data_IF_886753456820
#
_entry.id   IF_886753456820
#
_cell.length_a   1.000
_cell.length_b   1.000
_cell.length_c   1.000
_cell.angle_alpha   90.00
_cell.angle_beta   90.00
_cell.angle_gamma   90.00
#
_symmetry.space_group_name_H-M   'P 1'
#
loop_
_entity.id
_entity.type
_entity.pdbx_description
1 polymer ?
#
# COMPACT_ATOMS: atom_id res chain seq x y z
N UNK A 1 33.74 31.16 62.52
CA UNK A 1 34.00 29.71 62.59
C UNK A 1 32.78 29.60 62.50
N UNK A 2 32.46 28.32 61.44
CA UNK A 2 32.01 28.79 60.36
C UNK A 2 30.21 28.30 59.66
N UNK A 3 29.68 28.60 58.48
CA UNK A 3 28.47 28.43 58.46
C UNK A 3 28.18 26.89 57.99
N UNK A 4 27.29 26.29 58.32
CA UNK A 4 26.98 24.78 57.23
C UNK A 4 27.36 24.93 55.67
N UNK A 5 28.11 24.60 55.74
CA UNK A 5 27.97 23.57 54.06
C UNK A 5 27.03 22.96 53.73
N UNK A 6 25.66 22.54 53.22
CA UNK A 6 24.71 22.16 52.75
C UNK A 6 25.97 21.03 51.51
N UNK A 7 25.67 19.97 51.63
CA UNK A 7 26.36 18.76 50.63
C UNK A 7 25.66 19.44 49.14
N UNK A 8 26.21 19.30 48.35
CA UNK A 8 25.43 19.35 46.59
C UNK A 8 25.75 17.90 46.52
N UNK A 9 24.35 17.48 45.90
CA UNK A 9 24.47 16.57 45.00
C UNK A 9 25.57 16.04 44.06
N UNK A 10 25.54 15.19 44.27
CA UNK A 10 26.84 14.20 43.57
C UNK A 10 26.23 13.98 41.89
N UNK A 11 26.84 14.61 41.38
CA UNK A 11 26.42 14.65 39.76
C UNK A 11 27.02 13.36 39.25
N UNK A 12 25.79 12.58 38.88
CA UNK A 12 25.86 11.24 38.39
C UNK A 12 26.54 11.53 37.03
N UNK A 13 27.34 10.60 36.72
CA UNK A 13 27.97 10.60 35.19
C UNK A 13 26.71 10.17 34.08
N UNK A 14 26.63 11.36 33.40
CA UNK A 14 25.51 11.16 31.94
C UNK A 14 26.15 9.63 31.54
N UNK A 15 25.19 8.80 31.35
CA UNK A 15 24.97 7.44 31.56
C UNK A 15 25.06 7.38 29.86
N UNK A 16 26.09 6.79 29.44
CA UNK A 16 26.82 6.45 28.18
C UNK A 16 25.66 6.66 26.59
N UNK A 17 25.88 7.23 25.98
CA UNK A 17 25.09 7.44 24.62
C UNK A 17 25.46 5.82 24.41
N UNK A 18 24.64 5.08 23.78
CA UNK A 18 24.35 4.32 22.88
C UNK A 18 25.14 4.34 21.90
N UNK A 19 26.39 3.05 21.48
CA UNK A 19 27.52 3.72 20.45
C UNK A 19 27.20 4.49 19.17
N UNK A 20 27.10 5.24 18.74
CA UNK A 20 27.19 5.84 17.47
C UNK A 20 27.42 4.67 15.97
N UNK A 21 26.76 4.12 15.70
CA UNK A 21 27.18 3.43 14.55
C UNK A 21 28.12 4.03 13.62
N UNK A 22 28.81 3.03 13.13
CA UNK A 22 30.24 3.43 12.61
C UNK A 22 29.76 3.43 11.01
N UNK A 23 29.72 4.89 10.37
CA UNK A 23 29.61 5.10 9.27
C UNK A 23 30.35 3.64 8.36
N UNK A 24 29.63 2.65 7.57
CA UNK A 24 30.43 1.62 6.53
C UNK A 24 30.12 -0.14 7.52
N UNK A 25 29.70 0.87 8.42
CA UNK A 25 29.08 -1.21 8.55
C UNK A 25 27.96 -1.63 7.96
N UNK A 26 28.19 -3.25 7.48
CA UNK A 26 27.24 -3.80 7.08
C UNK A 26 27.07 -5.05 8.01
N UNK A 27 26.14 -5.83 7.94
CA UNK A 27 26.13 -6.85 8.57
C UNK A 27 24.81 -8.12 7.73
N UNK A 28 25.13 -9.34 7.82
CA UNK A 28 24.59 -9.84 7.12
C UNK A 28 22.96 -10.49 7.62
N UNK A 29 22.03 -10.45 6.99
CA UNK A 29 20.77 -10.89 7.62
C UNK A 29 20.30 -12.64 7.41
N UNK A 30 20.14 -13.22 7.92
CA UNK A 30 19.31 -14.89 7.46
C UNK A 30 17.64 -14.45 7.44
N UNK A 31 17.65 -15.40 6.91
CA UNK A 31 15.58 -14.95 6.79
C UNK A 31 15.01 -16.37 6.69
N UNK A 32 14.11 -16.60 6.54
CA UNK A 32 13.56 -17.99 6.06
C UNK A 32 12.39 -17.52 5.23
N UNK A 33 12.35 -17.94 4.24
CA UNK A 33 10.92 -17.82 3.13
C UNK A 33 10.61 -19.26 2.93
N UNK A 34 9.66 -19.94 3.08
CA UNK A 34 9.21 -21.45 2.67
C UNK A 34 9.55 -22.74 3.21
N UNK A 35 9.97 -22.47 4.73
CA UNK A 35 10.72 -23.14 5.34
C UNK A 35 11.95 -23.80 4.98
N UNK A 36 12.68 -22.41 4.16
CA UNK A 36 14.53 -22.75 4.02
C UNK A 36 15.13 -21.24 4.46
N UNK A 37 15.99 -21.26 5.17
CA UNK A 37 16.80 -20.00 5.44
C UNK A 37 17.86 -19.83 4.79
N UNK A 38 17.51 -18.84 4.75
CA UNK A 38 19.01 -17.95 3.37
C UNK A 38 19.26 -16.81 4.02
N UNK A 39 20.98 -16.41 3.54
CA UNK A 39 21.15 -15.32 4.08
C UNK A 39 21.53 -13.99 2.61
N UNK A 40 20.53 -12.67 3.17
CA UNK A 40 21.52 -10.92 2.80
C UNK A 40 22.70 -10.87 3.07
N UNK A 41 23.67 -11.50 2.20
CA UNK A 41 25.07 -10.61 2.74
C UNK A 41 25.18 -9.10 2.49
N UNK A 42 26.14 -8.81 3.60
CA UNK A 42 26.42 -7.30 3.43
C UNK A 42 25.55 -5.89 3.33
N UNK A 43 24.53 -6.13 4.29
CA UNK A 43 23.38 -5.40 4.25
C UNK A 43 23.59 -3.94 4.96
N UNK A 44 24.11 -2.85 4.17
CA UNK A 44 24.15 -1.82 5.38
C UNK A 44 23.39 -1.11 6.17
N UNK A 45 24.43 -1.58 7.18
CA UNK A 45 23.12 -1.13 8.75
C UNK A 45 22.53 0.43 9.08
N UNK A 46 23.02 1.19 7.80
CA UNK A 46 22.47 2.49 8.07
C UNK A 46 21.05 2.23 6.63
N UNK A 47 21.30 1.98 6.00
CA UNK A 47 20.37 1.69 5.14
C UNK A 47 18.52 1.00 5.82
N UNK A 48 17.70 1.86 5.57
CA UNK A 48 16.68 1.57 5.64
C UNK A 48 15.80 -0.12 5.30
N UNK A 49 15.07 -0.57 5.84
CA UNK A 49 14.66 -1.65 5.85
C UNK A 49 13.65 -2.37 4.92
N UNK A 50 13.32 -0.50 4.34
CA UNK A 50 12.28 -1.15 3.16
C UNK A 50 12.85 -1.46 1.88
N UNK A 51 14.51 -0.96 2.50
CA UNK A 51 15.26 -1.54 1.01
C UNK A 51 15.48 -2.64 0.85
N UNK A 52 15.58 -3.83 1.66
CA UNK A 52 15.30 -5.03 1.55
C UNK A 52 15.05 -5.42 0.77
N UNK A 53 13.41 -5.05 0.12
CA UNK A 53 12.85 -6.01 -0.34
C UNK A 53 13.29 -6.37 -1.50
N UNK A 54 14.14 -5.61 -2.21
CA UNK A 54 14.84 -5.69 -3.91
C UNK A 54 15.71 -6.82 -3.17
N UNK A 55 16.56 -6.43 -2.12
CA UNK A 55 17.70 -8.09 -1.96
C UNK A 55 16.75 -8.90 -1.92
N UNK A 56 15.90 -9.39 -1.32
CA UNK A 56 15.14 -10.51 -1.19
C UNK A 56 14.32 -10.64 -2.46
N UNK A 57 13.93 -10.12 -3.12
CA UNK A 57 13.27 -10.68 -5.23
C UNK A 57 14.29 -10.68 -5.30
N UNK A 58 15.43 -10.02 -5.37
CA UNK A 58 17.02 -11.10 -6.25
C UNK A 58 17.17 -12.66 -5.07
N UNK A 59 17.30 -12.57 -4.48
CA UNK A 59 17.61 -13.49 -3.64
C UNK A 59 16.50 -14.88 -3.58
N UNK A 60 15.37 -14.15 -4.00
CA UNK A 60 14.07 -15.44 -4.20
C UNK A 60 14.28 -16.06 -5.67
N UNK A 61 14.47 -14.81 -6.39
CA UNK A 61 15.21 -15.33 -7.77
C UNK A 61 15.97 -16.71 -8.15
N UNK A 62 16.89 -16.00 -7.51
CA UNK A 62 18.62 -17.01 -7.34
C UNK A 62 18.22 -17.91 -6.25
N UNK A 63 17.54 -18.38 -5.42
CA UNK A 63 17.23 -19.17 -4.71
C UNK A 63 16.29 -20.27 -4.59
N UNK A 64 14.96 -19.49 -5.55
CA UNK A 64 14.02 -20.43 -5.65
C UNK A 64 13.25 -20.49 -7.03
N UNK A 65 13.76 -19.53 -7.71
CA UNK A 65 13.30 -19.03 -9.11
C UNK A 65 12.01 -18.32 -9.10
N UNK A 66 11.94 -17.74 -8.30
CA UNK A 66 10.69 -16.55 -8.40
C UNK A 66 11.27 -15.12 -8.42
N UNK A 67 10.22 -14.59 -9.67
CA UNK A 67 10.32 -14.00 -10.49
C UNK A 67 9.15 -12.94 -9.92
N UNK A 68 9.51 -12.09 -8.50
CA UNK A 68 8.68 -11.63 -7.64
C UNK A 68 8.90 -9.94 -7.51
N UNK A 69 7.58 -9.08 -7.16
CA UNK A 69 7.69 -8.12 -7.02
C UNK A 69 8.32 -7.63 -6.08
N UNK A 70 8.91 -6.47 -5.59
CA UNK A 70 8.84 -5.86 -4.22
C UNK A 70 7.27 -5.96 -3.02
N UNK A 71 6.36 -5.42 -4.30
CA UNK A 71 4.88 -5.49 -3.79
C UNK A 71 5.02 -7.04 -2.89
N UNK A 72 4.85 -7.71 -3.41
CA UNK A 72 4.73 -9.30 -2.77
C UNK A 72 5.79 -9.90 -1.75
N UNK A 73 6.34 -9.28 -1.35
CA UNK A 73 7.38 -9.42 -0.72
C UNK A 73 6.78 -8.97 0.93
N UNK A 74 6.16 -9.80 2.01
CA UNK A 74 5.77 -9.19 3.03
C UNK A 74 6.95 -9.85 3.98
N UNK A 75 7.46 -8.65 5.18
CA UNK A 75 8.14 -8.35 5.93
C UNK A 75 8.22 -9.14 7.46
N UNK A 76 8.36 -10.05 8.27
CA UNK A 76 8.05 -9.65 9.55
C UNK A 76 9.63 -10.05 10.31
N UNK A 77 9.30 -9.53 11.54
CA UNK A 77 10.81 -9.43 11.99
C UNK A 77 10.47 -10.31 13.47
N UNK A 78 11.31 -11.77 13.53
CA UNK A 78 11.78 -11.93 14.54
C UNK A 78 11.53 -11.13 15.83
N UNK A 79 10.83 -11.96 16.81
CA UNK A 79 10.83 -11.75 18.30
C UNK A 79 11.84 -12.01 18.95
N UNK A 80 12.70 -11.44 19.48
CA UNK A 80 14.61 -11.99 20.28
C UNK A 80 13.32 -13.01 21.67
N UNK A 81 13.91 -13.79 22.05
CA UNK A 81 13.95 -14.56 23.62
C UNK A 81 15.46 -14.30 24.47
N UNK A 82 14.92 -13.71 25.13
CA UNK A 82 16.18 -13.68 26.22
C UNK A 82 16.93 -12.81 25.40
N UNK A 83 17.12 -12.02 24.67
CA UNK A 83 17.58 -11.06 23.79
C UNK A 83 18.43 -11.58 22.46
N UNK A 84 18.29 -12.51 22.82
CA UNK A 84 18.98 -13.71 21.10
C UNK A 84 17.54 -13.56 19.89
N UNK A 85 18.35 -13.88 19.03
CA UNK A 85 17.90 -14.06 17.68
C UNK A 85 16.96 -15.82 17.53
N UNK A 86 16.32 -15.96 17.31
CA UNK A 86 15.74 -17.53 17.28
C UNK A 86 16.99 -18.18 16.33
N UNK A 87 17.14 -19.55 17.01
CA UNK A 87 18.16 -19.89 15.74
C UNK A 87 17.31 -21.06 14.42
N UNK A 88 18.18 -21.13 13.93
CA UNK A 88 17.21 -22.04 12.37
C UNK A 88 16.46 -23.13 13.02
N UNK A 89 17.36 -23.96 13.41
CA UNK A 89 16.00 -24.71 14.01
C UNK A 89 14.34 -24.50 14.49
N UNK A 90 14.57 -23.57 15.51
CA UNK A 90 13.37 -22.88 15.78
C UNK A 90 12.83 -21.56 15.06
N UNK A 91 13.32 -21.74 14.52
CA UNK A 91 12.42 -20.28 13.53
C UNK A 91 11.20 -20.50 13.03
N UNK A 92 10.74 -21.60 12.43
CA UNK A 92 9.70 -21.79 11.72
C UNK A 92 8.28 -21.79 13.29
N UNK A 93 8.82 -22.37 14.64
CA UNK A 93 8.05 -22.18 15.68
C UNK A 93 7.84 -20.56 16.19
N UNK A 94 8.77 -19.64 15.90
CA UNK A 94 9.29 -18.71 16.39
C UNK A 94 8.58 -17.43 16.46
N UNK A 95 8.20 -16.66 17.29
CA UNK A 95 6.99 -15.84 17.43
C UNK A 95 7.72 -14.26 16.26
N UNK A 96 6.72 -14.06 15.65
CA UNK A 96 6.76 -12.92 14.94
C UNK A 96 5.96 -11.67 15.17
N UNK A 97 6.98 -10.05 14.61
CA UNK A 97 5.86 -8.74 14.65
C UNK A 97 6.27 -8.37 13.61
N UNK A 98 5.41 -7.41 13.09
CA UNK A 98 5.42 -6.56 11.77
C UNK A 98 6.82 -5.88 11.68
N UNK A 99 7.02 -5.86 11.08
CA UNK A 99 8.71 -5.16 10.51
C UNK A 99 8.39 -3.48 10.52
N UNK A 100 9.37 -2.79 11.28
CA UNK A 100 8.88 -1.07 10.70
C UNK A 100 10.14 -1.36 10.09
N UNK A 101 9.56 -0.79 8.54
CA UNK A 101 10.22 -0.64 7.02
C UNK A 101 11.04 0.65 7.33
N UNK A 102 10.33 1.64 8.30
CA UNK A 102 11.10 3.08 8.43
C UNK A 102 12.10 3.18 9.23
N UNK A 103 12.24 1.77 9.80
CA UNK A 103 13.87 2.27 10.61
C UNK A 103 15.08 1.88 10.05
N UNK A 104 15.90 2.37 10.50
CA UNK A 104 17.81 1.18 9.45
C UNK A 104 17.47 0.11 10.20
N UNK A 105 18.49 -0.59 8.90
CA UNK A 105 18.95 -2.16 10.07
C UNK A 105 19.57 -2.08 10.62
N UNK A 106 20.32 -1.60 11.41
CA UNK A 106 21.17 -1.24 12.86
C UNK A 106 19.97 -1.61 13.85
N UNK A 107 18.84 -0.47 13.78
CA UNK A 107 17.85 -0.55 14.77
C UNK A 107 16.83 -1.44 14.72
N UNK A 108 16.06 -1.81 13.71
CA UNK A 108 15.23 -2.93 13.66
C UNK A 108 15.93 -4.47 14.25
N UNK A 109 17.25 -4.87 13.52
CA UNK A 109 17.96 -6.06 13.35
C UNK A 109 18.92 -5.64 14.55
N UNK A 110 18.83 -4.92 15.74
CA UNK A 110 19.93 -4.91 16.60
C UNK A 110 20.49 -6.27 17.27
N UNK A 111 22.27 -6.32 16.38
CA UNK A 111 22.96 -7.50 16.73
C UNK A 111 23.02 -8.28 15.92
N UNK A 112 22.75 -8.01 14.56
CA UNK A 112 22.43 -9.06 14.00
C UNK A 112 23.53 -9.47 12.83
N UNK A 113 23.79 -10.51 12.36
CA UNK A 113 25.05 -10.50 11.81
C UNK A 113 25.71 -11.82 12.87
N UNK A 114 25.07 -12.42 13.60
CA UNK A 114 25.53 -13.59 14.48
C UNK A 114 25.19 -14.64 13.80
N UNK A 115 26.15 -15.85 13.42
CA UNK A 115 26.18 -17.16 12.65
C UNK A 115 24.86 -18.07 13.37
N UNK A 116 24.49 -18.88 12.42
CA UNK A 116 22.99 -19.76 12.96
C UNK A 116 22.05 -19.16 13.36
N UNK A 117 21.86 -17.59 13.49
CA UNK A 117 20.53 -17.10 14.39
C UNK A 117 19.81 -16.26 12.68
N UNK A 118 18.39 -16.72 12.85
CA UNK A 118 17.28 -15.82 12.18
C UNK A 118 16.75 -14.22 12.24
N UNK A 119 16.42 -14.08 11.62
CA UNK A 119 16.00 -12.40 11.80
C UNK A 119 14.81 -11.90 11.20
N UNK A 120 14.43 -12.64 10.14
CA UNK A 120 13.35 -12.30 9.02
C UNK A 120 12.29 -13.63 8.66
N UNK A 121 11.44 -13.03 8.96
CA UNK A 121 10.31 -13.94 8.19
C UNK A 121 9.93 -13.65 6.86
N UNK A 122 10.19 -13.86 5.70
CA UNK A 122 9.94 -13.82 4.07
C UNK A 122 8.53 -14.44 3.98
N UNK A 123 7.49 -13.67 3.42
CA UNK A 123 6.25 -14.34 3.06
C UNK A 123 5.80 -13.85 1.45
N UNK A 124 5.98 -14.43 1.11
CA UNK A 124 5.85 -14.12 -0.45
C UNK A 124 3.81 -14.35 -1.09
N UNK A 125 3.43 -13.32 -1.03
CA UNK A 125 1.90 -13.64 -1.50
C UNK A 125 2.19 -14.11 -2.76
N UNK A 126 1.78 -15.88 -2.40
CA UNK A 126 1.13 -16.24 -3.83
C UNK A 126 0.09 -15.68 -4.15
N UNK A 127 0.06 -14.79 -5.57
CA UNK A 127 -1.30 -14.60 -5.82
C UNK A 127 -1.35 -16.25 -6.77
N UNK A 128 -1.59 -17.09 -5.92
CA UNK A 128 -1.49 -18.69 -6.52
C UNK A 128 -3.16 -18.44 -6.73
N UNK A 129 -3.38 -19.53 -8.22
CA UNK A 129 -4.58 -19.59 -8.61
C UNK A 129 -5.69 -19.99 -7.85
N UNK A 130 -6.81 -18.94 -8.16
CA UNK A 130 -8.23 -19.54 -7.63
C UNK A 130 -8.83 -20.49 -8.41
N UNK A 131 -8.44 -21.42 -7.71
CA UNK A 131 -9.02 -23.09 -8.65
C UNK A 131 -10.49 -22.18 -8.23
N UNK A 132 -10.88 -21.89 -9.89
CA UNK A 132 -12.40 -21.65 -9.99
C UNK A 132 -13.46 -23.14 -9.18
N UNK A 133 -14.01 -23.17 -8.16
CA UNK A 133 -15.14 -24.12 -8.64
C UNK A 133 -15.67 -23.60 -9.24
N UNK A 134 -16.10 -24.19 -9.97
CA UNK A 134 -17.31 -24.45 -11.59
C UNK A 134 -18.46 -24.29 -10.77
N UNK A 135 -18.68 -22.79 -10.35
CA UNK A 135 -19.87 -22.51 -10.44
C UNK A 135 -20.37 -22.17 -12.17
N UNK A 136 -21.16 -22.82 -12.37
CA UNK A 136 -22.18 -23.07 -13.82
C UNK A 136 -22.08 -21.83 -14.03
N UNK A 137 -21.26 -21.40 -15.13
CA UNK A 137 -21.70 -20.87 -16.38
C UNK A 137 -23.01 -20.15 -16.32
N UNK A 138 -23.67 -19.33 -15.80
CA UNK A 138 -24.87 -18.16 -15.81
C UNK A 138 -24.81 -18.66 -17.53
N UNK A 139 -25.86 -18.71 -18.61
CA UNK A 139 -25.76 -18.69 -20.01
C UNK A 139 -25.70 -17.55 -20.65
N UNK A 140 -24.84 -17.40 -21.69
CA UNK A 140 -24.65 -15.45 -22.03
C UNK A 140 -25.79 -15.38 -22.37
N UNK A 141 -26.08 -14.16 -21.70
CA UNK A 141 -27.30 -13.51 -22.38
C UNK A 141 -26.57 -12.13 -23.48
N UNK A 142 -27.46 -11.90 -24.76
CA UNK A 142 -27.24 -11.52 -25.38
C UNK A 142 -26.77 -9.72 -25.22
N UNK A 143 -26.27 -8.76 -25.99
CA UNK A 143 -26.13 -8.09 -25.57
C UNK A 143 -27.26 -6.95 -25.87
N UNK A 144 -28.11 -6.83 -24.54
CA UNK A 144 -28.93 -5.60 -24.48
C UNK A 144 -28.33 -4.15 -24.60
N UNK A 145 -28.90 -3.35 -25.50
CA UNK A 145 -28.82 -2.11 -25.54
C UNK A 145 -28.46 -1.43 -24.07
N UNK A 146 -26.71 -0.48 -24.40
CA UNK A 146 -26.28 0.12 -23.20
C UNK A 146 -27.45 0.76 -22.29
N UNK A 147 -28.36 1.21 -22.71
CA UNK A 147 -29.68 2.16 -21.86
C UNK A 147 -30.43 1.50 -20.81
N UNK A 148 -30.60 0.24 -20.71
CA UNK A 148 -31.97 -0.60 -20.17
C UNK A 148 -30.99 -1.84 -19.20
N UNK A 149 -29.63 -1.81 -18.77
CA UNK A 149 -29.16 -2.70 -18.26
C UNK A 149 -28.68 -2.06 -16.31
N UNK A 150 -28.49 -0.82 -16.29
CA UNK A 150 -27.57 -0.03 -14.72
C UNK A 150 -28.80 0.21 -14.11
N UNK A 151 -29.72 -0.45 -13.04
CA UNK A 151 -30.28 -0.03 -11.78
C UNK A 151 -29.99 -1.06 -11.20
N UNK A 152 -28.58 -1.28 -10.44
CA UNK A 152 -28.22 -1.16 -8.92
C UNK A 152 -28.32 0.50 -8.81
N UNK A 153 -29.73 0.69 -7.44
CA UNK A 153 -29.95 2.32 -7.22
C UNK A 153 -29.34 1.96 -5.95
N UNK A 154 -28.97 3.59 -5.44
CA UNK A 154 -27.76 3.99 -4.91
C UNK A 154 -27.97 3.37 -3.61
N UNK A 155 -29.40 3.27 -2.86
CA UNK A 155 -29.57 2.33 -1.71
C UNK A 155 -29.30 1.11 -1.70
N UNK A 156 -28.98 0.65 -2.77
CA UNK A 156 -28.54 -1.42 -2.91
C UNK A 156 -27.00 -1.15 -2.99
N UNK A 157 -26.46 -0.36 -3.39
CA UNK A 157 -24.66 -0.22 -3.22
C UNK A 157 -24.25 0.31 -1.50
N UNK A 158 -25.26 1.32 -1.45
CA UNK A 158 -25.40 1.31 -0.22
C UNK A 158 -24.81 0.49 1.05
N UNK A 159 -26.19 -0.52 0.82
CA UNK A 159 -26.92 -0.99 1.92
C UNK A 159 -25.94 -2.27 1.47
N UNK A 160 -24.39 -2.93 0.92
CA UNK A 160 -24.10 -3.71 0.55
C UNK A 160 -23.02 -3.43 1.20
N UNK A 161 -22.24 -1.76 1.15
CA UNK A 161 -21.29 -1.13 1.12
C UNK A 161 -20.93 -1.38 2.73
N UNK A 162 -22.17 -1.52 3.62
CA UNK A 162 -22.12 -0.77 4.99
C UNK A 162 -22.29 -2.29 5.57
N UNK A 163 -23.30 -3.42 4.95
CA UNK A 163 -22.91 -4.76 5.30
C UNK A 163 -21.30 -5.01 5.76
N UNK A 164 -20.96 -4.72 4.52
CA UNK A 164 -19.13 -4.95 4.21
C UNK A 164 -18.54 -4.36 5.42
N UNK A 165 -18.81 -3.10 5.84
CA UNK A 165 -18.45 -2.10 6.95
C UNK A 165 -19.00 -2.49 8.60
N UNK A 166 -18.95 -3.68 8.90
CA UNK A 166 -19.01 -4.74 9.82
C UNK A 166 -17.69 -4.61 10.58
N UNK A 167 -17.59 -4.46 12.10
CA UNK A 167 -16.42 -4.93 13.12
C UNK A 167 -17.08 -6.36 13.92
N UNK A 168 -15.93 -6.99 13.68
CA UNK A 168 -16.39 -8.76 14.47
C UNK A 168 -16.08 -8.15 16.19
N UNK A 169 -16.76 -8.19 16.91
CA UNK A 169 -15.93 -8.21 18.39
C UNK A 169 -16.07 -9.76 18.93
N UNK A 170 -14.80 -10.11 18.65
CA UNK A 170 -14.76 -11.51 19.93
C UNK A 170 -15.24 -11.22 20.96
N UNK A 171 -16.43 -11.62 21.40
CA UNK A 171 -16.63 -11.70 22.76
C UNK A 171 -16.00 -13.00 23.28
N UNK A 172 -15.38 -12.63 24.16
CA UNK A 172 -14.67 -14.09 24.90
C UNK A 172 -15.67 -14.38 25.90
N UNK A 173 -16.80 -15.13 25.42
CA UNK A 173 -17.41 -16.28 26.55
C UNK A 173 -18.44 -17.27 25.88
N UNK A 174 -18.18 -18.30 24.89
CA UNK A 174 -19.42 -18.95 25.17
C UNK A 174 -19.68 -19.79 25.89
N UNK A 175 -21.40 -19.02 26.30
CA UNK A 175 -21.85 -20.53 27.26
C UNK A 175 -22.64 -21.00 26.16
N UNK A 176 -22.93 -22.09 25.83
CA UNK A 176 -24.16 -22.65 24.75
C UNK A 176 -25.61 -22.89 24.94
N UNK A 177 -25.92 -21.82 23.82
CA UNK A 177 -27.40 -21.55 23.74
C UNK A 177 -27.24 -21.41 22.12
N UNK A 178 -27.94 -22.78 21.71
CA UNK A 178 -28.63 -23.07 20.16
C UNK A 178 -29.75 -22.09 20.14
N UNK A 179 -29.49 -20.99 19.48
CA UNK A 179 -30.31 -20.29 18.69
C UNK A 179 -29.32 -18.97 17.78
N UNK A 180 -29.59 -19.76 16.17
CA UNK A 180 -29.38 -18.45 15.21
C UNK A 180 -28.12 -17.68 15.41
N UNK A 181 -27.11 -17.99 14.70
CA UNK A 181 -26.22 -16.82 14.59
C UNK A 181 -26.21 -15.56 14.60
N UNK A 182 -26.38 -14.55 15.36
CA UNK A 182 -26.37 -13.17 15.31
C UNK A 182 -25.31 -13.20 16.30
N UNK A 183 -23.51 -13.12 15.29
CA UNK A 183 -22.58 -12.92 16.21
C UNK A 183 -22.50 -11.22 16.65
N UNK A 184 -22.20 -11.03 17.61
CA UNK A 184 -22.15 -10.02 18.32
C UNK A 184 -21.77 -8.52 16.98
N UNK A 185 -22.08 -7.79 16.77
CA UNK A 185 -21.70 -7.03 15.38
C UNK A 185 -21.99 -5.86 15.83
N UNK A 186 -20.86 -4.78 15.97
CA UNK A 186 -21.04 -3.65 16.58
C UNK A 186 -21.35 -2.90 15.27
N UNK A 187 -22.45 -2.11 14.78
CA UNK A 187 -22.50 -1.06 13.92
C UNK A 187 -21.30 0.23 14.78
N UNK A 188 -20.52 0.30 14.10
CA UNK A 188 -19.44 1.36 14.51
C UNK A 188 -18.85 1.39 12.60
N UNK A 189 -18.86 3.05 12.45
CA UNK A 189 -18.17 3.62 11.71
C UNK A 189 -17.08 3.21 11.26
N UNK A 190 -16.31 2.54 10.65
CA UNK A 190 -15.12 2.17 10.14
C UNK A 190 -13.92 3.32 9.36
N UNK A 191 -13.19 3.93 9.96
CA UNK A 191 -12.08 4.07 8.96
C UNK A 191 -11.48 4.00 7.69
N UNK A 192 -11.50 4.06 6.96
CA UNK A 192 -10.93 3.41 5.74
C UNK A 192 -9.35 2.92 5.75
N UNK A 193 -8.88 3.55 6.81
CA UNK A 193 -7.16 3.39 7.13
C UNK A 193 -7.28 2.02 8.26
N UNK A 194 -8.22 1.37 8.35
CA UNK A 194 -8.82 0.80 9.24
C UNK A 194 -9.36 -1.08 8.38
N UNK A 195 -9.54 -0.38 6.94
CA UNK A 195 -10.35 -1.62 6.22
C UNK A 195 -9.62 -2.83 5.92
N UNK A 196 -10.10 -3.85 6.40
CA UNK A 196 -9.27 -5.12 6.68
C UNK A 196 -9.61 -5.92 5.11
N UNK A 197 -9.11 -6.95 4.67
CA UNK A 197 -9.25 -8.00 3.91
C UNK A 197 -10.80 -8.58 3.70
N UNK A 198 -11.14 -9.05 4.27
CA UNK A 198 -12.65 -9.59 5.00
C UNK A 198 -13.57 -8.27 4.69
N UNK A 199 -13.24 -7.39 5.11
CA UNK A 199 -14.63 -6.34 4.70
C UNK A 199 -14.40 -5.65 3.59
N UNK A 200 -13.54 -5.68 2.36
CA UNK A 200 -13.53 -5.22 1.19
C UNK A 200 -14.15 -6.36 0.32
N UNK A 201 -13.57 -7.94 0.87
CA UNK A 201 -14.24 -8.88 0.15
C UNK A 201 -15.77 -8.87 0.17
N UNK A 202 -16.37 -8.41 1.47
CA UNK A 202 -17.86 -7.82 1.50
C UNK A 202 -18.56 -6.80 1.16
N UNK A 203 -17.65 -6.08 1.01
CA UNK A 203 -18.02 -4.37 -0.15
C UNK A 203 -18.24 -5.19 -1.52
N UNK A 204 -17.56 -5.53 -1.88
CA UNK A 204 -17.07 -6.44 -3.36
C UNK A 204 -17.54 -7.71 -3.55
N UNK A 205 -19.10 -8.37 -2.67
CA UNK A 205 -19.15 -9.24 -2.98
C UNK A 205 -20.36 -9.26 -3.92
N UNK A 206 -19.92 -10.58 -5.03
CA UNK A 206 -20.81 -10.79 -6.31
C UNK A 206 -20.61 -9.71 -7.65
N UNK A 207 -19.13 -8.54 -7.53
CA UNK A 207 -17.99 -7.97 -7.90
C UNK A 207 -17.10 -9.51 -8.53
N UNK A 208 -16.84 -9.05 -10.11
CA UNK A 208 -15.80 -9.89 -10.50
C UNK A 208 -14.56 -9.15 -10.56
N UNK A 209 -13.81 -10.22 -10.26
CA UNK A 209 -12.84 -9.23 -9.63
C UNK A 209 -11.03 -10.11 -10.70
N UNK A 210 -10.93 -9.07 -11.52
CA UNK A 210 -9.53 -9.69 -12.23
C UNK A 210 -7.99 -9.02 -12.39
N UNK A 211 -7.47 -9.78 -11.02
CA UNK A 211 -6.44 -9.40 -11.24
C UNK A 211 -5.02 -9.57 -11.80
N UNK A 212 -5.32 -10.17 -13.07
CA UNK A 212 -4.46 -10.46 -14.05
C UNK A 212 -4.45 -9.25 -15.17
N UNK A 213 -5.23 -8.60 -14.89
CA UNK A 213 -5.36 -7.44 -16.03
C UNK A 213 -4.30 -6.71 -16.22
N UNK A 214 -3.79 -6.54 -17.48
CA UNK A 214 -2.53 -5.72 -17.54
C UNK A 214 -3.02 -4.92 -18.50
N UNK A 215 -3.22 -3.60 -17.78
CA UNK A 215 -3.76 -2.06 -18.22
C UNK A 215 -3.08 -1.80 -19.44
N UNK A 216 -3.93 -0.95 -20.17
CA UNK A 216 -3.45 -0.11 -21.15
C UNK A 216 -2.32 1.03 -20.83
N UNK A 217 -1.11 1.35 -21.27
CA UNK A 217 -0.71 2.54 -21.31
C UNK A 217 -0.41 3.39 -22.40
N UNK A 218 -0.20 4.62 -22.30
CA UNK A 218 -0.05 5.50 -23.04
C UNK A 218 1.20 6.20 -23.21
N UNK A 219 2.28 6.29 -24.46
CA UNK A 219 3.41 7.52 -23.98
C UNK A 219 3.29 8.73 -23.52
N UNK A 220 4.00 9.50 -22.70
CA UNK A 220 3.77 10.53 -22.44
C UNK A 220 4.18 11.72 -23.53
N UNK A 221 3.98 12.60 -23.62
CA UNK A 221 4.65 13.92 -24.33
C UNK A 221 6.10 14.18 -24.17
N UNK A 222 6.75 13.97 -24.83
CA UNK A 222 8.42 13.95 -24.73
C UNK A 222 8.92 14.87 -23.71
N UNK A 223 7.91 16.54 -23.87
CA UNK A 223 8.83 17.36 -22.62
C UNK A 223 8.23 17.49 -21.61
N UNK A 224 6.94 16.40 -21.42
CA UNK A 224 6.62 16.06 -20.04
C UNK A 224 7.92 14.83 -19.30
N UNK A 225 7.94 13.59 -20.22
CA UNK A 225 8.91 13.06 -19.64
C UNK A 225 9.99 13.46 -19.26
N UNK A 226 10.42 14.58 -20.29
CA UNK A 226 12.00 14.83 -19.68
C UNK A 226 12.20 15.73 -18.82
N UNK A 227 10.81 16.60 -18.34
CA UNK A 227 10.63 17.28 -17.18
C UNK A 227 10.15 16.53 -15.81
N UNK A 228 9.94 15.09 -15.85
CA UNK A 228 10.13 14.38 -14.85
C UNK A 228 10.98 13.87 -14.78
N UNK A 229 11.98 13.36 -15.49
CA UNK A 229 13.87 12.99 -15.32
C UNK A 229 14.56 14.10 -14.98
N UNK A 230 14.59 15.62 -15.03
CA UNK A 230 14.62 16.48 -14.41
C UNK A 230 14.50 17.10 -13.12
N UNK A 231 12.69 17.01 -13.15
CA UNK A 231 12.71 16.81 -11.21
C UNK A 231 13.11 15.68 -10.29
N UNK A 232 13.10 14.71 -11.49
CA UNK A 232 13.81 13.26 -10.03
C UNK A 232 15.23 13.46 -9.51
N UNK A 233 15.70 14.00 -10.27
CA UNK A 233 17.17 14.42 -10.41
C UNK A 233 17.59 15.59 -9.31
N UNK A 234 16.25 16.51 -9.93
CA UNK A 234 16.69 17.75 -8.70
C UNK A 234 16.12 17.28 -7.39
N UNK A 235 15.21 16.53 -7.62
CA UNK A 235 14.44 16.37 -5.67
C UNK A 235 15.89 15.72 -5.60
N UNK A 236 15.86 14.60 -5.91
CA UNK A 236 16.87 13.37 -5.39
C UNK A 236 18.19 14.50 -4.71
N UNK A 237 18.98 15.44 -5.34
CA UNK A 237 20.22 16.47 -4.70
C UNK A 237 19.59 17.31 -3.76
N UNK A 238 18.41 17.88 -3.79
CA UNK A 238 17.60 19.19 -2.77
C UNK A 238 17.14 18.49 -1.46
N UNK A 239 16.55 17.08 -1.72
CA UNK A 239 15.13 16.56 -0.55
C UNK A 239 16.18 15.16 -0.41
N UNK A 240 17.19 15.12 -1.32
CA UNK A 240 17.75 13.20 -0.81
C UNK A 240 17.08 11.79 -1.24
N UNK A 241 16.77 10.61 -1.42
CA UNK A 241 16.39 9.81 -1.87
C UNK A 241 14.97 9.84 -1.41
N UNK A 242 13.98 9.92 -2.16
CA UNK A 242 12.29 9.68 -1.22
C UNK A 242 11.97 8.70 -0.90
N UNK A 243 12.51 7.40 -0.97
CA UNK A 243 12.27 6.26 -0.43
C UNK A 243 13.04 5.70 0.76
N UNK A 244 13.60 6.97 1.15
CA UNK A 244 14.66 6.93 2.40
C UNK A 244 14.16 7.94 3.16
N UNK A 245 13.14 8.43 2.80
CA UNK A 245 12.57 9.69 3.56
C UNK A 245 11.16 9.39 4.43
N UNK A 246 10.64 9.88 5.11
CA UNK A 246 9.27 10.15 6.06
C UNK A 246 8.11 10.04 4.62
N UNK A 247 6.94 9.88 5.64
CA UNK A 247 5.89 9.49 4.37
C UNK A 247 5.58 10.87 4.07
N UNK A 248 5.58 12.31 4.61
CA UNK A 248 5.33 13.30 4.22
C UNK A 248 6.22 13.93 2.68
N UNK A 249 7.54 13.87 2.65
CA UNK A 249 8.34 13.89 1.87
C UNK A 249 8.10 12.70 0.65
N UNK A 250 7.89 11.47 0.86
CA UNK A 250 7.53 11.06 0.15
C UNK A 250 6.32 11.38 -0.78
N UNK A 251 5.14 11.68 -0.36
CA UNK A 251 3.66 12.14 -0.41
C UNK A 251 4.39 13.56 -1.38
N UNK A 252 4.65 14.43 -1.09
CA UNK A 252 5.58 15.46 -2.15
C UNK A 252 5.88 15.18 -3.27
N UNK A 253 7.01 14.27 -3.11
CA UNK A 253 7.29 13.63 -4.27
C UNK A 253 6.30 12.97 -5.55
N UNK A 254 5.20 12.24 -4.84
CA UNK A 254 4.09 11.11 -5.83
C UNK A 254 3.24 12.77 -6.18
N UNK A 255 2.78 13.39 -5.01
CA UNK A 255 2.59 15.07 -5.59
C UNK A 255 2.64 15.69 -7.09
N UNK A 256 4.18 15.93 -6.86
CA UNK A 256 4.79 16.83 -7.93
C UNK A 256 4.55 16.01 -9.29
N UNK A 257 4.85 14.68 -9.03
CA UNK A 257 4.63 14.01 -10.78
C UNK A 257 3.00 13.58 -11.20
N UNK A 258 2.04 14.02 -10.13
CA UNK A 258 0.75 14.00 -10.35
C UNK A 258 0.32 15.35 -11.24
N UNK A 259 1.02 16.44 -10.34
CA UNK A 259 0.63 17.41 -10.94
C UNK A 259 1.23 17.73 -12.37
N UNK A 260 2.31 17.13 -13.34
CA UNK A 260 2.29 17.47 -14.27
C UNK A 260 1.98 16.53 -15.29
N UNK A 261 1.16 15.58 -14.71
CA UNK A 261 0.60 15.04 -15.59
C UNK A 261 -0.82 15.49 -15.52
N UNK A 262 -1.31 15.84 -14.78
CA UNK A 262 -2.85 17.16 -14.64
C UNK A 262 -2.46 18.37 -15.57
N UNK A 263 -1.18 18.69 -15.60
CA UNK A 263 -1.20 19.83 -16.16
C UNK A 263 -0.91 19.50 -18.06
N UNK A 264 -0.67 18.20 -18.21
CA UNK A 264 -0.32 17.63 -19.95
C UNK A 264 -1.67 17.25 -20.03
N UNK A 265 -2.56 16.64 -19.50
CA UNK A 265 -3.59 16.44 -19.89
C UNK A 265 -4.84 17.79 -19.77
N UNK A 266 -4.59 19.02 -19.42
CA UNK A 266 -5.40 20.34 -19.60
C UNK A 266 -5.38 20.82 -20.39
N UNK A 267 -3.87 20.48 -20.62
CA UNK A 267 -3.12 21.20 -22.33
C UNK A 267 -3.27 20.55 -23.69
N UNK A 268 -3.22 19.58 -22.95
CA UNK A 268 -3.37 18.30 -24.13
C UNK A 268 -5.23 18.59 -25.28
N UNK A 269 -6.05 18.76 -23.84
CA UNK A 269 -7.93 18.56 -23.98
C UNK A 269 -8.24 20.21 -23.46
N UNK A 270 -8.26 21.22 -23.87
CA UNK A 270 -8.64 22.32 -23.13
C UNK A 270 -10.66 22.28 -23.18
N UNK A 271 -10.71 21.43 -22.18
CA UNK A 271 -12.01 21.38 -21.95
C UNK A 271 -12.95 22.96 -21.09
N UNK A 272 -13.98 22.94 -20.30
CA UNK A 272 -14.76 24.43 -19.84
C UNK A 272 -14.32 23.93 -18.54
N UNK A 273 -14.03 22.23 -17.98
CA UNK A 273 -13.81 22.04 -16.71
C UNK A 273 -12.58 21.56 -16.72
N UNK A 274 -11.72 22.11 -15.97
CA UNK A 274 -10.18 21.37 -15.89
C UNK A 274 -10.15 20.06 -14.96
N UNK A 275 -9.04 19.42 -15.17
CA UNK A 275 -9.43 18.28 -13.74
C UNK A 275 -8.03 19.06 -13.02
N UNK A 276 -8.33 18.44 -11.43
CA UNK A 276 -7.94 18.99 -9.85
C UNK A 276 -7.45 17.76 -9.41
N UNK A 277 -6.15 18.58 -8.74
CA UNK A 277 -5.45 17.15 -7.72
C UNK A 277 -5.93 17.92 -6.38
N UNK A 278 -6.41 16.98 -5.91
CA UNK A 278 -7.41 18.08 -4.36
C UNK A 278 -6.54 16.93 -3.59
N UNK A 279 -5.46 17.55 -2.31
CA UNK A 279 -4.77 16.67 -1.52
C UNK A 279 -6.03 16.60 0.02
N UNK A 280 -5.27 15.53 0.78
CA UNK A 280 -6.74 15.25 1.97
C UNK A 280 -7.97 15.37 1.66
N UNK A 281 -8.26 15.01 1.00
CA UNK A 281 -9.66 14.89 0.36
C UNK A 281 -10.88 14.32 1.21
N UNK A 282 -11.69 14.67 2.31
CA UNK A 282 -12.27 13.80 2.85
C UNK A 282 -13.45 13.37 1.90
N UNK A 283 -13.38 11.88 2.52
CA UNK A 283 -14.36 11.03 1.47
C UNK A 283 -15.33 11.00 2.93
N UNK A 284 -16.84 11.54 3.14
CA UNK A 284 -17.48 11.75 3.82
C UNK A 284 -18.95 11.51 3.12
N UNK A 285 -19.50 10.51 2.78
CA UNK A 285 -20.68 10.11 1.84
C UNK A 285 -21.78 9.87 3.11
N UNK A 286 -22.69 10.68 2.94
CA UNK A 286 -24.04 10.21 3.79
C UNK A 286 -24.30 9.39 3.46
N UNK A 287 -24.42 8.40 5.13
CA UNK A 287 -24.97 7.19 4.79
C UNK A 287 -24.17 5.84 4.62
N UNK A 288 -23.25 6.39 4.48
CA UNK A 288 -21.93 5.20 4.33
C UNK A 288 -21.37 4.99 6.09
N UNK A 289 -21.28 4.01 6.35
CA UNK A 289 -20.56 3.53 7.58
C UNK A 289 -18.83 3.61 7.66
N UNK A 290 -18.30 3.80 6.74
CA UNK A 290 -17.16 4.06 6.61
C UNK A 290 -16.85 5.48 6.26
N UNK A 291 -15.59 6.03 6.26
CA UNK A 291 -15.26 7.40 6.09
C UNK A 291 -13.77 7.87 6.56
N UNK A 292 -13.28 8.55 5.82
CA UNK A 292 -11.66 9.15 5.66
C UNK A 292 -11.22 9.92 5.13
N UNK A 293 -9.77 10.68 4.69
CA UNK A 293 -9.11 11.40 4.19
C UNK A 293 -8.38 10.46 3.09
N UNK A 294 -8.72 10.80 1.94
CA UNK A 294 -8.00 10.08 0.82
C UNK A 294 -6.56 11.22 0.75
N UNK A 295 -5.39 10.32 0.35
CA UNK A 295 -4.62 11.02 0.06
C UNK A 295 -4.24 12.38 -0.89
N UNK A 296 -4.85 11.79 -2.10
CA UNK A 296 -6.12 12.91 -3.46
C UNK A 296 -7.16 12.06 -3.76
N UNK A 297 -7.61 12.99 -4.52
CA UNK A 297 -8.70 12.74 -5.25
C UNK A 297 -8.38 13.83 -6.11
N UNK A 298 -8.42 13.17 -7.93
CA UNK A 298 -8.71 14.20 -9.36
C UNK A 298 -9.84 14.14 -9.57
N UNK A 299 -10.47 15.22 -9.74
CA UNK A 299 -11.78 15.70 -9.86
C UNK A 299 -11.86 16.46 -11.35
N UNK A 300 -13.11 16.52 -11.97
CA UNK A 300 -13.29 17.25 -13.27
C UNK A 300 -14.78 18.09 -12.89
N UNK A 301 -14.79 19.25 -12.66
CA UNK A 301 -16.17 19.56 -12.10
C UNK A 301 -16.63 18.55 -10.51
N UNK A 302 -17.71 18.80 -10.19
CA UNK A 302 -18.20 17.65 -9.17
C UNK A 302 -17.74 16.04 -9.13
N UNK A 303 -17.82 15.88 -10.78
CA UNK A 303 -17.05 14.14 -10.49
C UNK A 303 -15.90 14.19 -10.01
N UNK A 304 -15.99 12.92 -8.99
CA UNK A 304 -14.72 12.35 -8.57
C UNK A 304 -14.03 11.15 -9.63
N UNK A 305 -12.79 11.46 -10.07
CA UNK A 305 -12.53 10.34 -10.71
C UNK A 305 -11.15 9.68 -10.62
N UNK A 306 -10.72 9.88 -10.20
CA UNK A 306 -9.86 8.90 -9.69
C UNK A 306 -9.35 9.63 -8.11
N UNK A 307 -9.36 8.06 -7.48
CA UNK A 307 -8.74 8.10 -5.71
C UNK A 307 -7.44 7.91 -5.48
N UNK A 308 -6.45 8.46 -4.82
CA UNK A 308 -4.97 8.26 -5.02
C UNK A 308 -4.92 7.97 -3.15
N UNK A 309 -4.16 6.61 -3.08
CA UNK A 309 -3.47 6.80 -1.55
C UNK A 309 -2.34 6.58 -1.69
N UNK A 310 -1.60 6.99 -0.88
CA UNK A 310 0.24 6.85 -0.61
C UNK A 310 0.39 5.90 0.70
N UNK A 311 0.86 4.78 0.60
CA UNK A 311 1.49 4.07 1.76
C UNK A 311 3.06 4.10 1.81
N UNK A 312 3.70 4.12 3.18
CA UNK A 312 4.82 3.46 3.34
C UNK A 312 5.05 2.04 3.21
N UNK A 313 5.39 1.39 2.33
CA UNK A 313 5.78 0.25 2.08
C UNK A 313 4.87 -1.17 2.83
N UNK A 314 3.63 -0.81 2.48
CA UNK A 314 2.19 -0.99 2.89
C UNK A 314 0.98 -1.26 1.56
N UNK A 315 1.62 -1.77 0.37
CA UNK A 315 0.67 -1.51 -0.88
C UNK A 315 -0.67 -2.91 0.01
N UNK A 316 -0.40 -3.89 0.98
CA UNK A 316 -1.84 -4.33 0.58
C UNK A 316 -2.41 -4.34 1.80
N UNK A 317 -2.36 -3.50 2.36
CA UNK A 317 -3.02 -2.72 3.41
C UNK A 317 -3.66 -1.05 3.00
N UNK A 318 -3.21 -0.92 1.98
CA UNK A 318 -2.96 0.16 1.30
C UNK A 318 -4.13 -0.02 -0.26
N UNK A 319 -4.07 -1.31 -0.85
CA UNK A 319 -5.26 -2.28 -1.44
C UNK A 319 -6.70 -1.85 -0.42
N UNK A 320 -6.79 -2.42 0.74
CA UNK A 320 -8.09 -2.46 0.63
C UNK A 320 -8.52 -1.04 1.25
N UNK A 321 -7.76 -0.61 1.65
CA UNK A 321 -8.10 1.32 2.10
C UNK A 321 -8.89 1.49 0.80
N UNK A 322 -7.78 1.43 -0.30
CA UNK A 322 -8.00 2.51 -1.70
C UNK A 322 -9.51 1.88 -2.50
N UNK A 323 -9.59 0.17 -2.51
CA UNK A 323 -10.87 0.11 -2.99
C UNK A 323 -12.04 0.63 -2.14
N UNK A 324 -12.01 0.13 -0.84
CA UNK A 324 -13.05 0.78 -0.27
C UNK A 324 -13.18 2.04 -0.70
N UNK A 325 -12.53 3.36 -0.22
CA UNK A 325 -12.39 4.57 -1.17
C UNK A 325 -13.30 4.21 -2.38
N UNK A 326 -12.58 3.65 -3.68
CA UNK A 326 -13.15 3.17 -4.58
C UNK A 326 -14.61 3.37 -4.69
N UNK A 327 -15.32 2.19 -3.97
CA UNK A 327 -16.99 2.01 -3.50
C UNK A 327 -17.54 3.38 -3.23
N UNK A 328 -16.69 4.11 -1.87
CA UNK A 328 -17.76 4.72 -1.47
C UNK A 328 -17.75 6.56 -2.48
N UNK A 329 -17.01 6.57 -3.26
CA UNK A 329 -16.72 7.59 -4.04
C UNK A 329 -17.32 7.22 -5.73
N UNK A 330 -17.84 5.95 -6.29
CA UNK A 330 -18.61 5.43 -6.96
C UNK A 330 -20.22 5.79 -6.53
N UNK A 331 -20.37 5.37 -5.28
CA UNK A 331 -21.44 5.63 -4.63
C UNK A 331 -22.05 6.77 -4.89
N UNK A 332 -20.98 7.75 -3.89
CA UNK A 332 -21.21 9.24 -3.60
C UNK A 332 -21.46 10.01 -5.89
N UNK A 333 -21.04 9.47 -6.64
CA UNK A 333 -20.57 10.28 -7.74
C UNK A 333 -22.18 9.31 -8.78
N UNK A 334 -22.56 8.60 -8.32
CA UNK A 334 -24.21 7.74 -9.51
C UNK A 334 -25.08 9.13 -8.32
N UNK A 335 -24.79 9.81 -7.26
CA UNK A 335 -25.86 11.26 -6.74
C UNK A 335 -25.58 12.13 -7.29
N UNK A 336 -24.76 12.67 -8.56
CA UNK A 336 -24.76 13.55 -9.61
C UNK A 336 -25.26 13.65 -10.66
N UNK A 337 -25.86 15.00 -11.74
CA UNK A 337 -26.43 14.79 -12.59
C UNK A 337 -26.17 14.10 -13.87
N UNK A 338 -24.81 13.82 -13.78
CA UNK A 338 -23.99 13.28 -14.97
C UNK A 338 -23.02 12.29 -14.19
N UNK A 339 -23.72 10.86 -13.88
CA UNK A 339 -22.86 10.24 -13.17
C UNK A 339 -21.32 9.49 -13.80
N UNK A 340 -19.96 9.35 -13.28
CA UNK A 340 -19.24 8.72 -13.79
C UNK A 340 -19.35 6.93 -13.04
N UNK A 341 -19.22 6.27 -14.55
CA UNK A 341 -19.50 5.18 -14.57
C UNK A 341 -18.46 4.29 -14.11
N UNK A 342 -17.58 4.50 -14.15
CA UNK A 342 -15.51 3.97 -13.98
C UNK A 342 -15.06 4.35 -13.12
N UNK A 343 -14.64 4.50 -12.13
CA UNK A 343 -14.10 5.18 -10.58
C UNK A 343 -12.46 4.32 -11.27
N UNK A 344 -11.08 5.12 -10.92
CA UNK A 344 -9.86 4.69 -10.98
C UNK A 344 -9.67 4.81 -9.24
N UNK A 345 -8.23 4.11 -9.46
CA UNK A 345 -8.01 3.84 -7.75
C UNK A 345 -6.15 3.41 -8.56
N UNK A 346 -5.19 4.43 -7.10
CA UNK A 346 -4.04 4.24 -7.52
C UNK A 346 -4.32 4.10 -5.85
N UNK A 347 -2.71 3.16 -5.69
CA UNK A 347 -2.01 3.16 -4.65
C UNK A 347 -0.92 3.09 -4.55
N UNK A 348 -0.04 3.73 -4.11
CA UNK A 348 1.21 3.78 -4.19
C UNK A 348 2.34 3.34 -2.95
N UNK A 349 3.19 2.78 -2.73
CA UNK A 349 4.53 2.72 -1.68
C UNK A 349 5.05 2.98 -1.81
N UNK A 350 5.68 3.99 -3.15
CA UNK A 350 6.74 4.39 -3.68
C UNK A 350 7.28 3.58 -4.45
N UNK A 351 7.57 2.29 -4.40
CA UNK A 351 8.48 1.45 -5.14
C UNK A 351 7.53 0.79 -6.12
N UNK A 352 6.11 0.16 -5.12
CA UNK A 352 5.03 -0.30 -6.12
C UNK A 352 3.69 0.65 -6.25
N UNK A 353 3.02 0.55 -7.59
CA UNK A 353 1.99 1.14 -7.80
C UNK A 353 0.60 -0.16 -7.72
N UNK A 354 -0.36 -0.20 -6.94
CA UNK A 354 -1.32 -0.90 -7.78
C UNK A 354 -2.41 0.40 -8.68
N UNK A 355 -2.87 -0.23 -9.68
CA UNK A 355 -3.47 0.61 -10.56
C UNK A 355 -5.07 -0.58 -10.62
N UNK A 356 -6.12 0.51 -10.34
CA UNK A 356 -7.80 -0.61 -10.40
C UNK A 356 -8.50 0.46 -11.01
N UNK A 357 -9.39 -0.17 -11.68
CA UNK A 357 -10.93 0.01 -12.35
C UNK A 357 -11.92 -0.24 -12.28
N UNK A 358 -12.97 0.18 -11.80
CA UNK A 358 -14.11 -0.37 -11.41
C UNK A 358 -15.29 0.29 -11.88
N UNK A 359 -16.25 -0.29 -13.01
CA UNK A 359 -17.55 0.25 -13.52
C UNK A 359 -18.89 -0.51 -12.71
N UNK A 360 -18.47 -0.87 -11.31
CA UNK A 360 -19.72 -1.58 -10.68
C UNK A 360 -19.67 -3.10 -10.83
N UNK A 361 -19.74 -3.94 -11.50
CA UNK A 361 -19.88 -5.37 -12.29
C UNK A 361 -18.50 -6.13 -12.04
N UNK A 362 -17.84 -5.25 -12.61
CA UNK A 362 -15.57 -5.37 -12.50
C UNK A 362 -15.04 -4.74 -12.24
N UNK A 363 -13.89 -5.15 -11.52
CA UNK A 363 -13.19 -4.41 -11.15
C UNK A 363 -11.58 -5.37 -11.88
N UNK A 364 -11.19 -4.54 -12.20
CA UNK A 364 -9.76 -4.63 -12.71
C UNK A 364 -8.50 -4.56 -11.50
N UNK A 365 -7.40 -5.32 -11.56
CA UNK A 365 -6.61 -4.86 -10.48
C UNK A 365 -5.09 -4.92 -11.29
N UNK A 366 -4.31 -4.09 -10.87
CA UNK A 366 -2.45 -3.99 -11.85
C UNK A 366 -1.72 -4.04 -10.17
N UNK A 367 -0.63 -4.76 -10.40
CA UNK A 367 0.10 -4.19 -9.49
C UNK A 367 1.40 -4.50 -10.15
N UNK A 368 2.43 -3.11 -10.04
CA UNK A 368 3.28 -2.85 -11.25
C UNK A 368 4.80 -2.15 -9.74
N UNK A 369 5.84 -2.63 -10.04
CA UNK A 369 7.16 -1.94 -9.11
C UNK A 369 7.81 -1.28 -9.92
N UNK A 370 8.85 -0.68 -9.30
CA UNK A 370 10.02 0.04 -10.07
C UNK A 370 11.13 -0.21 -8.78
N UNK A 371 12.39 -0.57 -9.51
CA UNK A 371 13.37 -0.29 -8.41
C UNK A 371 13.75 1.08 -8.55
N UNK A 372 13.93 1.40 -7.61
CA UNK A 372 14.54 3.23 -7.55
C UNK A 372 15.72 2.80 -6.34
N UNK A 373 16.89 3.36 -7.56
CA UNK A 373 18.47 3.77 -6.44
C UNK A 373 18.82 4.70 -7.16
N UNK A 374 19.87 5.08 -6.66
CA UNK A 374 20.76 6.18 -7.07
C UNK A 374 19.94 7.93 -7.84
N UNK A 375 21.03 8.67 -7.95
CA UNK A 375 20.54 10.07 -8.52
C UNK A 375 19.86 10.09 -10.13
N UNK A 376 20.53 8.84 -10.59
CA UNK A 376 20.07 8.34 -12.23
C UNK A 376 18.11 8.03 -12.55
N UNK A 377 17.65 9.07 -12.83
CA UNK A 377 16.07 8.37 -13.15
C UNK A 377 16.15 6.79 -13.99
N UNK A 378 15.07 6.51 -13.07
CA UNK A 378 15.17 4.55 -13.26
C UNK A 378 14.34 4.94 -14.70
N UNK A 379 14.22 3.87 -15.25
CA UNK A 379 13.67 3.80 -17.06
C UNK A 379 12.46 2.97 -16.49
N UNK A 380 12.93 1.83 -15.37
CA UNK A 380 11.78 1.13 -14.70
C UNK A 380 10.41 2.44 -14.30
N UNK A 381 10.16 3.21 -13.81
CA UNK A 381 9.34 4.54 -13.77
C UNK A 381 8.37 4.90 -15.24
N UNK A 382 8.91 4.47 -16.18
CA UNK A 382 8.62 5.23 -17.52
C UNK A 382 7.20 4.57 -18.11
N UNK A 383 6.97 3.38 -17.79
CA UNK A 383 5.61 2.33 -17.96
C UNK A 383 4.65 2.93 -16.37
N UNK A 384 5.08 3.00 -15.51
CA UNK A 384 4.22 3.86 -14.49
C UNK A 384 3.56 5.11 -14.90
N UNK A 385 4.61 6.10 -15.13
CA UNK A 385 4.23 7.46 -15.82
C UNK A 385 3.09 7.57 -16.98
N UNK A 386 3.83 6.48 -17.55
CA UNK A 386 2.93 6.21 -18.85
C UNK A 386 1.46 5.77 -18.36
N UNK A 387 1.05 4.39 -17.56
CA UNK A 387 -0.12 4.53 -16.81
C UNK A 387 -1.15 5.21 -15.99
N UNK A 388 -0.27 6.15 -15.38
CA UNK A 388 -0.54 7.47 -14.47
C UNK A 388 -1.63 7.98 -15.70
N UNK A 389 -0.89 8.68 -16.58
CA UNK A 389 -1.03 9.50 -17.65
C UNK A 389 -2.08 8.98 -18.68
N UNK A 390 -2.48 7.74 -19.09
CA UNK A 390 -3.19 7.16 -19.84
C UNK A 390 -4.42 7.17 -18.95
N UNK A 391 -4.52 6.79 -17.48
CA UNK A 391 -5.73 6.68 -17.11
C UNK A 391 -6.08 8.00 -16.80
N UNK A 392 -5.38 9.36 -16.68
CA UNK A 392 -6.16 10.43 -16.63
C UNK A 392 -6.34 10.93 -18.23
N UNK A 393 -5.67 10.69 -19.31
CA UNK A 393 -6.33 11.37 -20.47
C UNK A 393 -7.34 10.18 -21.31
N UNK A 394 -7.92 9.28 -20.46
CA UNK A 394 -9.03 8.46 -20.90
C UNK A 394 -10.28 8.43 -19.50
N UNK A 395 -10.18 9.94 -19.18
CA UNK A 395 -11.42 9.78 -18.54
C UNK A 395 -12.54 11.02 -18.20
#
# INVERSE_FOLDING_TARGET
>A
MPPQTAASPRAEAPAASPPSAVPGASVDLAYVSRGVVDVLEGIDTQSRVSNLRKDLCNALKETFDLDVVPAQVSLKTFVKVDGEWPAEADAEGATTRATVIGNSIATEFEGAGAEGRVHLLVEVSDEEEVVVEEEKKPAAKKPTTKAEEYQRDVESDMARFNKGCVKRVATRKRKASTDDDDDDVIDAHVPFSEMTEFQYKRIYKGVTINDKHVNETTALPKDIMDGIRDDYARYIITRGAPWEQNEAQRRAYIASGLDRYIFAVNTAFPVKEEMKLLAEYPIDCDGLRAGGNANWVVKRGDRMLIVIEAKQCDLRKGRYQLLAMMEALRICNKKLDDPVHTLNGICADFQNWLFADNDGDVMNTEITGCEMFGDVFPESIVKICERVYHIMLNL
#
